data_IF_318424501959
#
_entry.id   IF_318424501959
#
_cell.length_a   1.000
_cell.length_b   1.000
_cell.length_c   1.000
_cell.angle_alpha   90.00
_cell.angle_beta   90.00
_cell.angle_gamma   90.00
#
_symmetry.space_group_name_H-M   'P 1'
#
loop_
_entity.id
_entity.type
_entity.pdbx_description
1 polymer ?
#
# COMPACT_ATOMS: atom_id res chain seq x y z
N UNK A 1 -12.62 13.85 1.70
CA UNK A 1 -12.89 12.84 2.46
C UNK A 1 -12.37 11.29 1.97
N UNK A 2 -12.74 10.68 0.57
CA UNK A 2 -12.22 9.76 0.39
C UNK A 2 -10.38 9.58 0.56
N UNK A 3 -9.55 10.70 0.23
CA UNK A 3 -8.35 10.42 0.59
C UNK A 3 -7.63 10.32 2.33
N UNK A 4 -8.30 11.04 3.19
CA UNK A 4 -8.33 10.90 4.35
C UNK A 4 -8.99 9.77 5.14
N UNK A 5 -9.80 9.02 4.36
CA UNK A 5 -10.34 8.00 5.30
C UNK A 5 -9.27 6.68 4.58
N UNK A 6 -9.05 6.80 3.18
CA UNK A 6 -8.06 5.79 2.45
C UNK A 6 -6.91 5.99 3.41
N UNK A 7 -6.21 7.11 3.66
CA UNK A 7 -5.11 7.35 4.60
C UNK A 7 -5.40 6.57 6.42
N UNK A 8 -6.30 6.70 6.84
CA UNK A 8 -6.78 6.16 8.31
C UNK A 8 -7.00 5.08 8.36
N UNK A 9 -7.34 3.90 7.16
CA UNK A 9 -7.25 2.64 7.18
C UNK A 9 -6.06 2.09 6.52
N UNK A 10 -5.28 2.41 5.97
CA UNK A 10 -4.16 2.37 5.71
C UNK A 10 -2.85 2.52 6.91
N UNK A 11 -3.28 3.51 7.66
CA UNK A 11 -2.25 3.46 8.93
C UNK A 11 -2.95 2.52 9.59
N UNK A 12 -4.05 2.33 10.05
CA UNK A 12 -4.77 0.92 10.43
C UNK A 12 -4.54 -0.26 9.94
N UNK A 13 -3.93 -0.61 8.82
CA UNK A 13 -3.37 -1.91 8.34
C UNK A 13 -1.85 -1.91 8.63
N UNK A 14 -1.33 -0.74 8.29
CA UNK A 14 0.31 -0.58 8.57
C UNK A 14 0.30 -1.28 10.01
N UNK A 15 0.02 -0.82 11.26
CA UNK A 15 -0.20 -1.09 12.24
C UNK A 15 -0.90 -2.44 12.92
N UNK A 16 -1.46 -3.00 11.92
CA UNK A 16 -1.90 -4.57 12.37
C UNK A 16 -0.88 -5.70 11.73
N UNK A 17 -0.11 -4.69 10.97
CA UNK A 17 0.82 -5.83 9.96
C UNK A 17 2.10 -5.54 10.30
N UNK A 18 2.70 -4.27 11.31
CA UNK A 18 3.84 -3.84 11.32
C UNK A 18 4.48 -3.82 9.93
N UNK A 19 4.13 -3.06 9.53
CA UNK A 19 4.41 -3.03 7.94
C UNK A 19 5.80 -2.43 7.86
N UNK A 20 6.76 -3.20 8.55
CA UNK A 20 8.21 -2.22 7.90
C UNK A 20 8.61 -2.48 6.81
N UNK A 21 8.53 -3.35 5.77
CA UNK A 21 8.53 -3.22 4.65
C UNK A 21 7.57 -2.15 3.73
N UNK A 22 6.92 -1.77 4.20
CA UNK A 22 6.39 -0.68 3.41
C UNK A 22 4.64 -0.80 2.87
N UNK A 23 3.69 -0.25 2.90
CA UNK A 23 2.39 -0.09 2.38
C UNK A 23 2.72 0.55 1.24
N UNK A 24 2.11 -0.37 0.19
CA UNK A 24 1.90 -0.60 -1.32
C UNK A 24 0.43 -0.20 -1.37
N UNK A 25 0.05 1.08 -2.40
CA UNK A 25 -1.14 0.97 -2.79
C UNK A 25 -1.46 1.09 -4.31
N UNK A 26 -2.01 0.16 -4.28
CA UNK A 26 -2.36 -0.58 -5.82
C UNK A 26 -4.30 -0.16 -6.16
N UNK A 27 -3.93 -0.78 -7.34
CA UNK A 27 -5.31 -0.91 -8.06
C UNK A 27 -5.62 -0.16 -9.25
N UNK A 28 -6.50 0.20 -10.15
CA UNK A 28 -7.11 1.34 -10.97
C UNK A 28 -7.18 2.41 -10.63
N UNK A 29 -7.65 2.98 -9.66
CA UNK A 29 -7.52 4.13 -8.91
C UNK A 29 -6.40 4.97 -8.43
N UNK A 30 -5.56 3.96 -8.26
CA UNK A 30 -4.45 4.62 -7.41
C UNK A 30 -3.64 5.18 -7.89
N UNK A 31 -3.54 5.61 -9.89
CA UNK A 31 -2.49 6.07 -10.45
C UNK A 31 -3.73 7.23 -10.76
N UNK A 32 -4.82 7.30 -11.27
CA UNK A 32 -5.82 8.41 -11.24
C UNK A 32 -5.74 9.58 -9.60
N UNK A 33 -5.39 8.85 -8.36
CA UNK A 33 -5.43 9.66 -7.50
C UNK A 33 -4.15 10.20 -6.93
N UNK A 34 -2.92 10.29 -7.42
CA UNK A 34 -1.40 10.15 -7.37
C UNK A 34 -1.23 11.86 -6.51
N UNK A 35 -1.77 12.42 -7.31
CA UNK A 35 -1.90 14.02 -6.78
C UNK A 35 -2.80 13.85 -5.10
N UNK A 36 -3.78 14.01 -4.92
CA UNK A 36 -4.12 13.46 -3.49
C UNK A 36 -3.39 12.67 -2.88
N UNK A 37 -3.14 11.23 -3.17
CA UNK A 37 -2.03 10.32 -1.92
C UNK A 37 -0.50 11.17 -1.67
N UNK A 38 0.08 12.19 -2.36
CA UNK A 38 0.67 13.08 -1.83
C UNK A 38 0.41 14.45 -1.30
N UNK A 39 -0.38 14.40 -1.20
CA UNK A 39 -1.24 15.54 -0.45
C UNK A 39 -1.33 15.46 0.91
N UNK A 40 -0.74 16.61 2.07
CA UNK A 40 -1.11 16.07 3.67
C UNK A 40 -1.93 15.52 3.91
N UNK A 41 -2.93 15.04 3.58
CA UNK A 41 -4.58 14.94 3.69
C UNK A 41 -4.00 13.60 4.35
N UNK A 42 -3.77 13.10 3.16
CA UNK A 42 -3.54 11.46 2.90
C UNK A 42 -2.32 10.79 4.19
N UNK A 43 -1.30 11.63 4.40
CA UNK A 43 -0.20 11.14 5.41
C UNK A 43 -0.68 11.61 6.77
N UNK A 44 -1.62 12.72 7.04
CA UNK A 44 -1.79 13.29 8.36
C UNK A 44 -2.70 12.95 8.39
N UNK A 45 -3.65 11.63 7.96
CA UNK A 45 -4.44 11.00 8.23
C UNK A 45 -4.39 9.65 8.30
N UNK A 46 -2.80 9.57 7.46
CA UNK A 46 -2.21 7.91 8.24
C UNK A 46 -1.47 7.68 9.14
N UNK A 47 -0.93 8.93 9.56
CA UNK A 47 0.01 8.91 11.01
C UNK A 47 -0.92 9.23 12.14
N UNK A 48 -2.73 9.74 11.71
CA UNK A 48 -3.34 9.99 13.09
C UNK A 48 -3.69 8.89 14.03
N UNK A 49 -2.78 8.75 14.48
CA UNK A 49 -3.43 6.90 15.65
C UNK A 49 -2.34 7.21 17.01
N UNK A 50 -2.30 8.22 17.78
CA UNK A 50 -2.03 8.18 19.41
C UNK A 50 -1.87 7.06 19.99
N UNK A 51 -0.82 6.81 20.46
CA UNK A 51 0.22 6.63 20.49
C UNK A 51 1.38 6.69 19.48
N UNK A 52 1.06 5.72 18.67
CA UNK A 52 1.79 5.13 17.56
C UNK A 52 2.26 6.00 16.66
N UNK A 53 1.97 7.25 16.16
CA UNK A 53 2.51 8.04 15.49
C UNK A 53 3.95 7.77 14.74
N UNK A 54 4.56 7.45 15.80
CA UNK A 54 6.10 7.45 15.37
C UNK A 54 6.50 5.94 14.53
N UNK A 55 5.58 5.24 14.68
CA UNK A 55 5.78 3.90 14.10
C UNK A 55 5.55 4.10 12.47
N UNK A 56 4.25 4.77 12.51
CA UNK A 56 4.05 5.36 11.34
C UNK A 56 4.76 6.36 10.29
N UNK A 57 5.66 7.00 11.16
CA UNK A 57 6.32 8.03 10.35
C UNK A 57 7.61 7.04 9.86
N UNK A 58 7.75 5.94 10.20
CA UNK A 58 9.13 5.06 9.49
C UNK A 58 8.52 4.34 8.68
N UNK A 59 7.51 4.13 8.23
CA UNK A 59 7.05 3.21 7.68
C UNK A 59 6.78 3.75 6.11
N UNK A 60 7.32 3.44 4.87
CA UNK A 60 7.40 4.04 3.42
C UNK A 60 6.32 3.40 3.14
N UNK A 61 5.86 4.68 1.96
CA UNK A 61 4.44 4.83 1.04
C UNK A 61 4.67 4.16 -0.30
N UNK A 62 4.20 3.74 -1.11
CA UNK A 62 4.73 3.17 -2.28
C UNK A 62 3.10 3.43 -2.95
N UNK A 63 2.73 4.13 -4.10
CA UNK A 63 1.87 3.87 -5.39
C UNK A 63 2.78 3.52 -6.41
N UNK A 64 1.36 2.37 -6.52
CA UNK A 64 1.76 1.60 -7.78
C UNK A 64 1.38 1.97 -8.92
N UNK A 65 2.27 2.04 -10.09
CA UNK A 65 1.88 3.08 -11.37
C UNK A 65 1.41 2.13 -12.37
N UNK A 66 2.14 0.87 -12.53
CA UNK A 66 1.71 -0.22 -13.14
C UNK A 66 0.70 -0.63 -13.43
N UNK A 67 0.16 -0.29 -14.45
CA UNK A 67 -1.32 -0.85 -15.37
C UNK A 67 -1.33 -2.33 -15.54
N UNK A 68 -0.63 -2.98 -15.34
CA UNK A 68 -0.60 -4.49 -15.63
C UNK A 68 -0.27 -5.40 -13.94
N UNK A 69 -0.61 -4.49 -13.45
CA UNK A 69 0.07 -5.09 -11.92
C UNK A 69 -0.82 -6.92 -11.11
N UNK A 70 -1.85 -6.48 -11.52
CA UNK A 70 -2.92 -7.94 -11.47
C UNK A 70 -1.96 -8.96 -12.07
N UNK A 71 -1.82 -8.41 -13.58
CA UNK A 71 -1.04 -9.76 -14.99
C UNK A 71 0.13 -10.17 -14.33
N UNK A 72 1.27 -9.32 -13.76
CA UNK A 72 1.93 -9.17 -13.31
C UNK A 72 2.43 -9.98 -12.35
N UNK A 73 1.51 -10.22 -11.20
CA UNK A 73 0.83 -10.84 -9.88
C UNK A 73 0.54 -12.16 -10.36
N UNK A 74 -0.60 -12.71 -10.99
CA UNK A 74 -0.48 -14.08 -11.60
C UNK A 74 0.43 -14.26 -12.70
N UNK A 75 1.32 -13.72 -12.95
CA UNK A 75 2.32 -14.23 -14.05
C UNK A 75 3.83 -15.04 -13.22
N UNK A 76 3.47 -14.68 -12.20
CA UNK A 76 4.43 -14.87 -10.85
C UNK A 76 4.28 -15.95 -9.79
N UNK A 77 2.67 -15.48 -9.93
CA UNK A 77 2.49 -16.93 -9.02
C UNK A 77 2.06 -18.35 -9.79
N UNK A 78 2.07 -18.19 -10.98
CA UNK A 78 1.98 -19.04 -12.17
C UNK A 78 3.49 -20.14 -12.32
N UNK A 79 4.45 -18.76 -12.34
CA UNK A 79 6.21 -19.46 -12.58
C UNK A 79 6.10 -19.92 -10.87
N UNK A 80 5.63 -19.91 -10.16
CA UNK A 80 5.98 -20.27 -8.78
C UNK A 80 5.44 -21.54 -8.40
N UNK A 81 4.64 -21.88 -9.02
CA UNK A 81 3.49 -23.25 -8.79
C UNK A 81 4.38 -24.36 -10.02
N UNK A 82 4.51 -23.77 -11.20
CA UNK A 82 4.80 -24.65 -11.93
C UNK A 82 6.38 -25.27 -12.19
N UNK A 83 7.17 -23.97 -11.35
CA UNK A 83 8.16 -24.69 -10.43
C UNK A 83 8.26 -25.67 -8.84
N UNK A 84 7.11 -25.55 -8.61
CA UNK A 84 6.96 -26.55 -7.53
C UNK A 84 7.12 -28.06 -7.43
N UNK A 85 5.81 -27.79 -8.76
CA UNK A 85 5.14 -29.36 -9.18
C UNK A 85 6.54 -29.92 -9.20
N UNK A 86 7.64 -29.27 -10.34
CA UNK A 86 8.94 -30.23 -10.95
C UNK A 86 10.14 -30.60 -9.94
N UNK A 87 9.87 -30.69 -8.81
CA UNK A 87 10.62 -30.81 -7.38
C UNK A 87 9.63 -32.28 -6.84
#
# INVERSE_FOLDING_TARGET
MFTSTLGSESGNLALRSLATGGVYIGGGIAPKLLNRLKSNTFLDAFRAKAPMEHILSDIPIHVVLSENLALLGAAVVSSQLISRDRN
#
